data_IF_156779798156
#
_entry.id   IF_156779798156
#
_cell.length_a   1.000
_cell.length_b   1.000
_cell.length_c   1.000
_cell.angle_alpha   90.00
_cell.angle_beta   90.00
_cell.angle_gamma   90.00
#
_symmetry.space_group_name_H-M   'P 1'
#
loop_
_entity.id
_entity.type
_entity.pdbx_description
1 polymer ?
#
# COMPACT_ATOMS: atom_id res chain seq x y z
N UNK A 1 2.71 -37.40 -31.39
CA UNK A 1 2.94 -35.73 -31.78
C UNK A 1 2.32 -35.54 -30.37
N UNK A 2 3.27 -34.42 -29.57
CA UNK A 2 2.51 -33.11 -28.58
C UNK A 2 4.34 -32.32 -28.62
N UNK A 3 4.69 -31.89 -29.12
CA UNK A 3 5.65 -31.48 -29.26
C UNK A 3 5.25 -30.05 -27.59
N UNK A 4 5.50 -30.33 -26.41
CA UNK A 4 4.95 -29.38 -25.54
C UNK A 4 6.32 -28.28 -25.74
N UNK A 5 6.53 -26.94 -25.99
CA UNK A 5 7.08 -26.02 -26.27
C UNK A 5 7.80 -25.47 -24.99
N UNK A 6 8.93 -25.52 -24.85
CA UNK A 6 9.36 -25.07 -23.04
C UNK A 6 9.87 -23.88 -24.14
N UNK A 7 8.54 -23.12 -23.91
CA UNK A 7 8.56 -21.26 -23.65
C UNK A 7 9.73 -21.19 -22.89
N UNK A 8 11.27 -20.53 -23.59
CA UNK A 8 12.23 -19.86 -23.20
C UNK A 8 11.17 -18.01 -22.92
N UNK A 9 11.86 -17.51 -21.44
CA UNK A 9 11.20 -16.70 -21.32
C UNK A 9 12.75 -16.07 -21.54
N UNK A 10 12.18 -14.60 -22.29
CA UNK A 10 13.74 -13.45 -22.78
C UNK A 10 13.47 -12.54 -21.65
N UNK A 11 14.85 -13.15 -20.23
CA UNK A 11 14.92 -11.96 -19.41
C UNK A 11 15.94 -11.29 -19.56
N UNK A 12 15.75 -10.44 -20.84
CA UNK A 12 16.89 -9.53 -21.02
C UNK A 12 16.54 -8.28 -21.69
N UNK A 13 15.74 -7.11 -20.63
CA UNK A 13 16.13 -5.54 -20.70
C UNK A 13 15.04 -5.40 -19.71
N UNK A 14 15.88 -5.97 -18.62
CA UNK A 14 15.80 -4.32 -17.42
C UNK A 14 16.93 -3.56 -17.81
N UNK A 15 16.05 -2.47 -18.06
CA UNK A 15 16.52 -0.97 -18.59
C UNK A 15 17.19 -0.44 -16.75
N UNK A 16 18.71 -0.44 -16.88
CA UNK A 16 19.08 0.42 -15.67
C UNK A 16 18.37 1.62 -15.76
N UNK A 17 17.21 1.74 -14.81
CA UNK A 17 17.08 3.46 -14.19
C UNK A 17 18.10 3.86 -13.25
N UNK A 18 18.38 4.78 -13.70
CA UNK A 18 19.16 5.36 -12.71
C UNK A 18 18.41 5.70 -11.72
N UNK A 19 18.71 4.98 -10.66
CA UNK A 19 18.56 5.48 -9.38
C UNK A 19 19.63 6.43 -8.67
N UNK A 20 18.49 7.73 -8.73
CA UNK A 20 18.81 9.04 -8.09
C UNK A 20 19.34 8.72 -6.92
N UNK A 21 20.33 8.70 -6.34
CA UNK A 21 20.89 8.42 -4.97
C UNK A 21 20.56 9.31 -3.98
N UNK A 22 19.75 8.97 -2.92
CA UNK A 22 19.63 9.95 -1.70
C UNK A 22 20.84 10.38 -1.05
N UNK A 23 21.50 10.57 -0.97
CA UNK A 23 22.65 11.29 -0.04
C UNK A 23 21.75 11.13 1.29
N UNK A 24 22.06 10.30 2.18
CA UNK A 24 21.83 10.27 3.39
C UNK A 24 22.86 9.80 4.47
N UNK A 25 24.36 11.14 4.23
CA UNK A 25 24.84 11.11 5.06
C UNK A 25 24.30 11.76 6.50
N UNK A 26 24.10 11.34 7.72
CA UNK A 26 23.73 11.31 9.28
C UNK A 26 21.86 11.67 9.20
N UNK A 27 21.52 9.89 9.01
CA UNK A 27 20.26 10.06 10.25
C UNK A 27 20.53 8.42 10.76
N UNK A 28 20.47 8.97 12.30
CA UNK A 28 20.60 7.97 12.81
C UNK A 28 20.49 6.41 12.88
N UNK A 29 21.73 5.96 13.30
CA UNK A 29 21.67 4.01 13.18
C UNK A 29 21.05 3.08 13.81
N UNK A 30 20.53 3.85 14.99
CA UNK A 30 19.50 3.60 15.94
C UNK A 30 18.12 3.70 15.11
N UNK A 31 17.69 4.58 14.14
CA UNK A 31 16.38 4.40 13.50
C UNK A 31 16.38 3.41 12.06
N UNK A 32 17.55 3.01 11.86
CA UNK A 32 18.03 2.50 10.71
C UNK A 32 17.93 0.82 10.85
N UNK A 33 18.16 0.49 12.01
CA UNK A 33 17.91 -1.40 12.19
C UNK A 33 16.29 -1.65 12.38
N UNK A 34 15.51 -1.20 12.86
CA UNK A 34 14.18 -1.20 13.17
C UNK A 34 13.51 -1.54 11.54
N UNK A 35 14.03 -0.18 10.66
CA UNK A 35 13.23 -0.56 9.46
C UNK A 35 14.22 -1.46 8.11
N UNK A 36 14.83 -2.17 8.92
CA UNK A 36 15.60 -3.12 8.02
C UNK A 36 14.72 -4.51 8.29
N UNK A 37 14.57 -4.59 9.76
CA UNK A 37 14.23 -5.78 9.90
C UNK A 37 12.09 -6.04 9.53
N UNK A 38 11.77 -4.95 9.37
CA UNK A 38 9.98 -4.56 9.00
C UNK A 38 10.17 -5.19 7.34
N UNK A 39 11.16 -5.02 6.71
CA UNK A 39 11.27 -5.81 5.28
C UNK A 39 11.58 -7.10 4.97
N UNK A 40 11.94 -8.19 5.99
CA UNK A 40 11.80 -9.57 6.56
C UNK A 40 10.60 -9.71 5.85
N UNK A 41 10.53 -11.03 5.62
CA UNK A 41 9.34 -11.95 5.20
C UNK A 41 8.57 -11.92 6.74
N UNK A 42 9.61 -12.21 7.78
CA UNK A 42 9.17 -12.52 9.38
C UNK A 42 8.14 -11.85 10.03
N UNK A 43 9.06 -10.51 9.48
CA UNK A 43 8.60 -9.39 10.41
C UNK A 43 6.85 -8.86 10.02
N UNK A 44 6.95 -9.22 8.67
CA UNK A 44 4.93 -9.15 7.97
C UNK A 44 4.52 -10.49 8.54
N UNK A 45 5.11 -11.79 8.74
CA UNK A 45 4.31 -12.40 9.49
C UNK A 45 3.75 -12.48 10.81
N UNK A 46 4.72 -11.58 11.99
CA UNK A 46 4.06 -11.30 12.30
C UNK A 46 3.33 -10.06 12.61
N UNK A 47 3.52 -8.82 11.81
CA UNK A 47 2.58 -7.95 11.81
C UNK A 47 1.06 -8.62 10.88
N UNK A 48 0.94 -9.94 10.24
CA UNK A 48 -0.18 -10.52 10.26
C UNK A 48 -0.99 -11.31 11.32
N UNK A 49 0.02 -11.72 11.64
CA UNK A 49 -0.60 -12.66 13.48
C UNK A 49 -0.99 -11.30 14.02
N UNK A 50 -0.24 -10.58 14.27
CA UNK A 50 -1.27 -9.29 15.41
C UNK A 50 -2.26 -9.03 14.75
N UNK A 51 -2.47 -8.45 13.80
CA UNK A 51 -3.58 -8.06 12.79
C UNK A 51 -4.78 -9.26 12.68
N UNK A 52 -4.64 -10.44 12.57
CA UNK A 52 -5.45 -11.68 12.53
C UNK A 52 -5.97 -11.31 13.92
N UNK A 53 -5.23 -11.46 15.62
CA UNK A 53 -5.61 -11.36 16.68
C UNK A 53 -6.95 -10.86 16.97
N UNK A 54 -6.44 -8.98 16.24
CA UNK A 54 -7.22 -7.73 16.36
C UNK A 54 -8.48 -7.95 15.90
N UNK A 55 -8.56 -8.64 14.47
CA UNK A 55 -9.64 -9.10 14.04
C UNK A 55 -10.74 -10.03 14.57
N UNK A 56 -9.71 -11.33 14.93
CA UNK A 56 -10.77 -11.91 15.95
C UNK A 56 -11.41 -11.48 17.25
N UNK A 57 -10.64 -10.31 17.94
CA UNK A 57 -11.00 -9.34 18.86
C UNK A 57 -11.81 -8.97 18.56
N UNK A 58 -11.84 -8.03 17.55
CA UNK A 58 -13.42 -7.14 16.72
C UNK A 58 -14.34 -8.07 16.82
N UNK A 59 -14.32 -9.43 16.06
CA UNK A 59 -15.51 -10.19 15.44
C UNK A 59 -16.39 -10.58 16.88
N UNK A 60 -15.11 -11.10 17.79
CA UNK A 60 -16.03 -11.88 19.46
C UNK A 60 -16.30 -10.89 19.94
N UNK A 61 -16.36 -9.78 19.79
CA UNK A 61 -16.70 -8.14 20.13
C UNK A 61 -18.12 -7.50 20.24
N UNK A 62 -18.19 -8.42 18.50
CA UNK A 62 -19.62 -8.00 17.85
C UNK A 62 -19.45 -7.16 16.38
N UNK A 63 -18.06 -6.79 16.51
CA UNK A 63 -17.93 -6.43 15.17
C UNK A 63 -18.31 -6.89 14.03
N UNK A 64 -18.57 -6.35 12.84
CA UNK A 64 -19.07 -6.88 11.93
C UNK A 64 -18.10 -5.92 10.60
N UNK A 65 -17.65 -7.19 9.49
CA UNK A 65 -16.91 -6.82 8.02
C UNK A 65 -17.86 -6.17 7.27
N UNK A 66 -17.98 -5.15 6.48
CA UNK A 66 -18.59 -5.19 5.36
C UNK A 66 -17.82 -4.94 4.24
N UNK A 67 -18.43 -5.43 3.85
CA UNK A 67 -17.40 -5.41 1.98
C UNK A 67 -18.12 -4.25 0.99
N UNK A 68 -16.92 -3.98 0.64
CA UNK A 68 -17.00 -2.19 -0.04
C UNK A 68 -16.87 -2.70 -1.70
N UNK A 69 -18.01 -2.14 -2.76
CA UNK A 69 -17.54 -2.83 -3.89
C UNK A 69 -16.50 -1.25 -4.43
N UNK A 70 -15.46 -1.50 -5.09
CA UNK A 70 -14.79 -1.00 -5.82
C UNK A 70 -15.00 0.28 -6.76
N UNK A 71 -16.06 0.41 -6.51
CA UNK A 71 -17.19 1.29 -7.40
C UNK A 71 -17.94 2.86 -6.25
N UNK A 72 -17.51 2.04 -4.75
CA UNK A 72 -17.83 2.80 -3.90
C UNK A 72 -16.48 4.08 -3.63
N UNK A 73 -16.57 5.53 -4.59
CA UNK A 73 -16.12 6.29 -4.38
C UNK A 73 -17.02 7.43 -3.80
N UNK A 74 -16.99 7.22 -2.40
CA UNK A 74 -17.82 8.30 -1.15
C UNK A 74 -18.09 9.91 -1.98
N UNK A 75 -19.35 9.93 -1.53
CA UNK A 75 -19.83 11.26 -3.06
C UNK A 75 -18.66 12.27 -3.77
N UNK A 76 -18.25 12.14 -4.62
CA UNK A 76 -16.94 12.93 -5.17
C UNK A 76 -17.86 14.61 -4.67
N UNK A 77 -16.27 15.42 -4.35
CA UNK A 77 -16.11 16.32 -4.08
C UNK A 77 -17.26 16.99 -4.43
N UNK A 78 -18.36 17.92 -3.32
CA UNK A 78 -19.19 18.13 -4.61
C UNK A 78 -18.49 20.14 -4.87
N UNK A 79 -19.39 20.35 -6.24
CA UNK A 79 -18.54 21.58 -6.71
C UNK A 79 -19.40 22.99 -5.12
N UNK A 80 -18.54 23.70 -5.20
CA UNK A 80 -18.73 24.77 -4.23
C UNK A 80 -19.40 25.83 -5.28
N UNK A 81 -20.45 25.89 -4.13
CA UNK A 81 -21.73 26.74 -4.84
C UNK A 81 -20.82 28.30 -4.95
N UNK A 82 -20.33 28.98 -5.61
CA UNK A 82 -19.76 29.99 -5.84
C UNK A 82 -20.86 30.95 -5.37
N UNK A 83 -21.27 31.53 -4.45
CA UNK A 83 -21.70 32.85 -3.87
C UNK A 83 -21.31 33.83 -3.91
N UNK A 84 -20.24 34.01 -4.41
CA UNK A 84 -19.17 35.03 -4.71
C UNK A 84 -20.37 36.34 -5.76
N UNK A 85 -20.85 36.83 -5.27
CA UNK A 85 -21.12 38.00 -6.25
C UNK A 85 -23.26 38.17 -5.86
N UNK A 86 -23.07 37.21 -4.72
CA UNK A 86 -24.99 37.48 -4.11
C UNK A 86 -25.22 39.05 -3.36
N UNK A 87 -23.65 39.18 -2.94
CA UNK A 87 -23.87 40.61 -2.42
C UNK A 87 -23.89 41.69 -3.08
N UNK A 88 -24.98 42.74 -2.92
CA UNK A 88 -24.92 43.79 -3.96
C UNK A 88 -23.49 44.98 -3.68
N UNK A 89 -23.06 45.19 -4.49
CA UNK A 89 -21.58 46.44 -3.93
C UNK A 89 -22.30 47.81 -3.64
#
# INVERSE_FOLDING_TARGET
MASEATSEYDDDVIGSVETDEPNTDSVTTAAKEDYMDDHSVSAKEIERSELQKQIDEFLSRGGKITEVEPNVTADPPQKPSSNYGSRPI
#
